data_IF_328797632701
#
_entry.id   IF_328797632701
#
_cell.length_a   1.000
_cell.length_b   1.000
_cell.length_c   1.000
_cell.angle_alpha   90.00
_cell.angle_beta   90.00
_cell.angle_gamma   90.00
#
_symmetry.space_group_name_H-M   'P 1'
#
loop_
_entity.id
_entity.type
_entity.pdbx_description
1 polymer ?
#
# COMPACT_ATOMS: atom_id res chain seq x y z
N UNK A 1 -8.06 -37.90 -24.33
CA UNK A 1 -7.40 -37.44 -22.92
C UNK A 1 -8.17 -36.11 -23.18
N UNK A 2 -8.59 -35.96 -21.77
CA UNK A 2 -9.75 -34.20 -21.93
C UNK A 2 -8.58 -33.32 -21.81
N UNK A 3 -8.52 -32.36 -22.28
CA UNK A 3 -7.73 -31.41 -22.58
C UNK A 3 -8.18 -30.22 -21.42
N UNK A 4 -7.56 -30.57 -20.87
CA UNK A 4 -7.46 -29.16 -19.08
C UNK A 4 -7.66 -28.04 -20.20
N UNK A 5 -9.05 -27.39 -20.24
CA UNK A 5 -8.69 -25.45 -20.64
C UNK A 5 -8.75 -24.90 -19.43
N UNK A 6 -7.94 -23.97 -18.59
CA UNK A 6 -7.94 -23.61 -17.52
C UNK A 6 -8.18 -22.22 -18.35
N UNK A 7 -9.56 -21.72 -18.25
CA UNK A 7 -9.96 -20.88 -18.44
C UNK A 7 -9.75 -19.15 -17.01
N UNK A 8 -8.75 -19.03 -17.22
CA UNK A 8 -8.35 -18.26 -15.75
C UNK A 8 -9.77 -17.23 -16.20
N UNK A 9 -10.71 -16.94 -15.33
CA UNK A 9 -11.87 -15.65 -15.32
C UNK A 9 -10.70 -14.52 -14.57
N UNK A 10 -9.89 -13.68 -15.51
CA UNK A 10 -10.29 -11.99 -15.14
C UNK A 10 -11.50 -11.85 -14.70
N UNK A 11 -11.84 -12.10 -13.86
CA UNK A 11 -12.66 -11.52 -13.26
C UNK A 11 -12.05 -9.95 -12.72
N UNK A 12 -12.64 -9.09 -13.18
CA UNK A 12 -11.91 -7.29 -12.83
C UNK A 12 -12.45 -7.11 -11.71
N UNK A 13 -11.94 -7.77 -10.64
CA UNK A 13 -11.83 -7.96 -9.18
C UNK A 13 -11.53 -6.57 -8.89
N UNK A 14 -12.08 -5.75 -8.27
CA UNK A 14 -11.47 -4.26 -7.22
C UNK A 14 -9.87 -5.25 -6.39
N UNK A 15 -8.91 -4.31 -6.60
CA UNK A 15 -7.89 -5.08 -5.60
C UNK A 15 -8.59 -5.12 -4.69
N UNK A 16 -8.07 -6.21 -3.99
CA UNK A 16 -8.27 -5.98 -2.31
C UNK A 16 -7.66 -5.45 -1.56
N UNK A 17 -7.88 -4.77 -0.56
CA UNK A 17 -6.43 -4.19 0.32
C UNK A 17 -5.20 -4.98 0.69
N UNK A 18 -5.66 -6.67 0.79
CA UNK A 18 -4.51 -7.64 1.02
C UNK A 18 -3.62 -7.78 -0.23
N UNK A 19 -4.53 -7.73 -1.62
CA UNK A 19 -3.46 -7.62 -2.90
C UNK A 19 -2.84 -6.14 -3.19
N UNK A 20 -3.21 -4.86 -2.71
CA UNK A 20 -2.58 -3.92 -2.51
C UNK A 20 -0.97 -3.91 -1.88
N UNK A 21 -1.37 -4.15 -0.83
CA UNK A 21 -0.50 -4.34 0.42
C UNK A 21 0.82 -5.12 0.10
N UNK A 22 0.55 -6.81 -0.30
CA UNK A 22 1.14 -7.83 -0.57
C UNK A 22 2.11 -7.15 -1.67
N UNK A 23 1.33 -6.13 -3.21
CA UNK A 23 2.38 -5.52 -4.00
C UNK A 23 3.59 -4.59 -3.26
N UNK A 24 2.40 -3.76 -2.64
CA UNK A 24 3.56 -2.44 -2.06
C UNK A 24 4.43 -3.70 -1.39
N UNK A 25 4.70 -4.79 -0.24
CA UNK A 25 5.31 -5.29 0.33
C UNK A 25 6.59 -5.74 -0.49
N UNK A 26 6.08 -6.66 -1.48
CA UNK A 26 6.87 -7.40 -2.88
C UNK A 26 7.82 -6.01 -3.51
N UNK A 27 7.79 -5.06 -3.75
CA UNK A 27 8.37 -3.46 -3.85
C UNK A 27 9.34 -3.15 -2.98
N UNK A 28 8.95 -4.05 -1.63
CA UNK A 28 10.15 -3.40 -0.33
C UNK A 28 11.35 -2.87 -1.25
N UNK A 29 12.01 -2.41 -0.72
CA UNK A 29 13.50 -1.55 -0.28
C UNK A 29 14.54 -2.64 0.39
N UNK A 30 15.59 -2.39 -0.14
CA UNK A 30 16.96 -3.35 0.74
C UNK A 30 17.18 -2.57 2.11
N UNK A 31 17.79 -3.56 2.77
CA UNK A 31 17.88 -2.72 4.48
C UNK A 31 18.67 -1.24 3.92
N UNK A 32 20.03 -1.35 3.31
CA UNK A 32 20.70 -0.64 3.22
C UNK A 32 20.14 0.40 1.69
N UNK A 33 18.85 0.67 1.65
CA UNK A 33 18.62 1.63 0.83
C UNK A 33 18.37 3.02 1.40
N UNK A 34 18.69 4.36 0.09
CA UNK A 34 18.36 5.51 0.92
C UNK A 34 17.33 5.99 1.50
N UNK A 35 17.52 6.96 2.76
CA UNK A 35 15.88 7.37 3.01
C UNK A 35 14.88 7.46 2.23
N UNK A 36 15.63 8.24 1.49
CA UNK A 36 14.30 8.67 0.34
C UNK A 36 14.06 7.94 -0.76
N UNK A 37 14.52 6.63 -0.95
CA UNK A 37 13.86 5.64 -1.60
C UNK A 37 12.96 4.69 -0.92
N UNK A 38 13.10 4.73 0.77
CA UNK A 38 12.54 4.20 1.89
C UNK A 38 11.06 5.12 2.00
N UNK A 39 11.42 6.31 1.73
CA UNK A 39 10.32 7.38 1.85
C UNK A 39 9.24 7.23 0.20
N UNK A 40 10.24 7.15 -0.96
CA UNK A 40 8.79 6.94 -2.17
C UNK A 40 8.60 5.36 -1.97
N UNK A 41 8.48 4.66 -1.17
CA UNK A 41 8.30 3.11 -1.27
C UNK A 41 6.57 3.15 -0.10
N UNK A 42 7.35 4.14 1.07
CA UNK A 42 6.07 4.80 1.85
C UNK A 42 4.95 4.95 1.45
N UNK A 43 5.16 6.72 0.09
CA UNK A 43 4.47 6.99 -0.22
C UNK A 43 3.93 6.01 -1.57
N UNK A 44 4.12 4.76 -1.61
CA UNK A 44 3.57 4.07 -2.44
C UNK A 44 2.30 3.32 -2.08
N UNK A 45 2.27 2.87 -0.52
CA UNK A 45 1.55 2.57 0.23
C UNK A 45 0.30 3.05 0.18
N UNK A 46 0.43 4.49 0.15
CA UNK A 46 -0.89 5.86 0.23
C UNK A 46 -1.68 5.67 -1.16
N UNK A 47 -0.58 5.53 -2.58
CA UNK A 47 -1.32 5.61 -3.73
C UNK A 47 -2.38 4.25 -4.09
N UNK A 48 -1.89 3.35 -2.91
CA UNK A 48 -1.80 1.88 -3.59
C UNK A 48 -3.08 1.91 -3.26
N UNK A 49 -3.41 2.75 -1.57
CA UNK A 49 -4.78 2.71 -1.29
C UNK A 49 -5.88 3.27 -1.91
N UNK A 50 -5.18 4.00 -2.67
CA UNK A 50 -6.54 5.60 -3.13
C UNK A 50 -7.50 5.12 -4.30
N UNK A 51 -7.36 3.91 -4.70
CA UNK A 51 -8.56 3.79 -5.43
C UNK A 51 -10.06 3.01 -4.62
N UNK A 52 -9.42 2.66 -3.44
CA UNK A 52 -10.24 2.00 -2.32
C UNK A 52 -10.99 3.34 -1.23
N UNK A 53 -9.93 3.95 -1.00
CA UNK A 53 -10.11 5.03 -0.05
C UNK A 53 -10.92 6.22 -1.10
N UNK A 54 -10.88 6.30 -2.16
CA UNK A 54 -11.53 7.04 -3.02
C UNK A 54 -13.44 6.77 -3.20
N UNK A 55 -13.64 5.16 -2.94
CA UNK A 55 -14.95 4.58 -3.63
C UNK A 55 -15.43 4.75 -2.26
N UNK A 56 -16.37 5.50 -2.24
CA UNK A 56 -17.39 5.14 -0.25
C UNK A 56 -18.01 3.87 -1.02
N UNK A 57 -18.55 3.33 -1.50
CA UNK A 57 -19.07 2.05 -1.74
C UNK A 57 -18.32 0.79 -2.03
N UNK A 58 -17.17 1.28 -1.84
CA UNK A 58 -16.05 -0.36 -1.95
C UNK A 58 -16.25 -0.90 -0.56
N UNK A 59 -16.34 -2.32 0.06
CA UNK A 59 -16.70 -2.79 1.21
C UNK A 59 -15.76 -2.88 2.00
N UNK A 60 -14.31 -2.00 1.59
CA UNK A 60 -12.86 -2.00 2.47
C UNK A 60 -12.66 -0.75 2.43
N UNK A 61 -13.79 0.28 2.26
CA UNK A 61 -13.27 1.75 2.38
C UNK A 61 -13.15 2.30 3.75
N UNK A 62 -13.70 1.66 4.85
CA UNK A 62 -13.61 1.60 6.28
C UNK A 62 -12.18 1.37 6.85
N UNK A 63 -11.83 0.14 5.96
CA UNK A 63 -10.42 -0.20 6.28
C UNK A 63 -9.16 0.52 6.16
N UNK A 64 -9.51 0.11 4.55
CA UNK A 64 -8.18 1.56 3.77
C UNK A 64 -8.14 2.73 4.50
N UNK A 65 -9.48 3.39 5.16
CA UNK A 65 -9.51 4.44 5.33
C UNK A 65 -8.29 4.91 6.76
N UNK A 66 -8.53 3.73 7.53
CA UNK A 66 -8.16 3.64 8.88
C UNK A 66 -6.87 3.39 8.57
N UNK A 67 -6.37 2.73 7.76
CA UNK A 67 -4.84 2.17 7.53
C UNK A 67 -4.32 3.81 6.81
N UNK A 68 -4.93 3.93 5.62
CA UNK A 68 -4.37 5.11 5.34
C UNK A 68 -4.04 6.54 6.02
N UNK A 69 -5.03 6.65 7.42
CA UNK A 69 -4.65 7.56 8.28
C UNK A 69 -3.52 7.36 9.54
N UNK A 70 -3.39 6.12 9.30
CA UNK A 70 -1.96 5.20 10.67
C UNK A 70 -0.97 5.60 9.72
N UNK A 71 -1.00 5.34 8.66
CA UNK A 71 0.37 5.13 7.77
C UNK A 71 0.97 6.85 7.82
N UNK A 72 -0.26 7.70 7.82
CA UNK A 72 -0.02 8.93 7.61
C UNK A 72 0.15 9.64 8.60
N UNK A 73 -0.15 9.41 10.07
CA UNK A 73 0.06 9.64 11.56
C UNK A 73 1.71 9.35 11.45
N UNK A 74 1.90 8.14 11.07
CA UNK A 74 3.23 7.03 11.29
C UNK A 74 4.07 8.15 10.41
N UNK A 75 4.00 8.43 9.17
CA UNK A 75 4.77 9.24 8.37
C UNK A 75 4.95 10.71 9.14
N UNK A 76 4.04 11.36 9.30
CA UNK A 76 4.13 12.43 10.39
C UNK A 76 5.04 12.51 11.75
N UNK A 77 5.04 11.50 12.33
CA UNK A 77 5.63 11.07 13.77
C UNK A 77 7.32 10.89 13.47
N UNK A 78 7.53 10.43 12.47
CA UNK A 78 8.78 10.15 11.82
C UNK A 78 9.37 11.41 11.14
N UNK A 79 8.55 12.18 10.72
CA UNK A 79 9.19 13.78 10.57
C UNK A 79 9.41 14.58 11.42
N UNK A 80 8.20 14.32 12.49
CA UNK A 80 8.90 15.49 13.74
C UNK A 80 9.90 14.48 14.22
N UNK A 81 10.47 13.28 15.12
CA UNK A 81 11.19 13.03 15.43
C UNK A 81 13.06 13.03 14.46
N UNK A 82 12.92 12.88 13.47
CA UNK A 82 13.45 13.01 12.32
C UNK A 82 14.25 14.65 12.59
N UNK A 83 13.34 15.68 13.12
CA UNK A 83 13.86 16.70 13.03
C UNK A 83 14.60 16.89 14.43
N UNK A 84 14.81 16.36 15.45
CA UNK A 84 15.29 16.33 16.69
C UNK A 84 16.47 15.75 16.99
N UNK A 85 16.94 14.41 15.59
CA UNK A 85 18.47 13.94 16.05
C UNK A 85 19.55 15.07 15.07
N UNK A 86 19.53 15.63 15.33
CA UNK A 86 21.16 17.06 14.17
C UNK A 86 20.46 17.97 14.39
N UNK A 87 20.53 18.43 15.96
CA UNK A 87 20.90 20.67 16.17
C UNK A 87 21.69 20.10 17.42
#
# INVERSE_FOLDING_TARGET
MPSTSFTSTSTTAEPTICELLATWQASAPSEDAPNSVVADWFALSVRLLTPITGNPAHPQHADACELARENSHDALALRAGAGSAGA
#
